data_IF_879142993018
#
_entry.id   IF_879142993018
#
_cell.length_a   1.000
_cell.length_b   1.000
_cell.length_c   1.000
_cell.angle_alpha   90.00
_cell.angle_beta   90.00
_cell.angle_gamma   90.00
#
_symmetry.space_group_name_H-M   'P 1'
#
loop_
_entity.id
_entity.type
_entity.pdbx_description
1 polymer ?
#
# COMPACT_ATOMS: atom_id res chain seq x y z
N UNK A 1 -10.12 -0.74 18.15
CA UNK A 1 -11.98 -0.47 17.57
C UNK A 1 -12.22 -0.11 16.24
N UNK A 2 -13.07 -0.54 15.13
CA UNK A 2 -12.95 -0.19 14.20
C UNK A 2 -12.63 1.00 13.50
N UNK A 3 -12.20 0.86 12.33
CA UNK A 3 -11.93 2.24 11.67
C UNK A 3 -12.92 2.76 10.74
N UNK A 4 -13.50 4.03 10.93
CA UNK A 4 -14.56 4.34 10.20
C UNK A 4 -13.56 5.01 8.99
N UNK A 5 -14.12 5.39 7.58
CA UNK A 5 -13.92 6.17 7.00
C UNK A 5 -15.21 6.76 5.52
N UNK A 6 -15.32 8.14 5.59
CA UNK A 6 -16.23 8.38 4.67
C UNK A 6 -16.15 7.95 2.77
N UNK A 7 -17.65 7.16 2.87
CA UNK A 7 -17.92 6.33 1.55
C UNK A 7 -17.47 7.23 0.50
N UNK A 8 -18.22 8.58 0.61
CA UNK A 8 -17.98 9.14 -0.75
C UNK A 8 -16.57 9.58 -1.49
N UNK A 9 -15.51 9.90 -0.46
CA UNK A 9 -13.94 10.32 -0.65
C UNK A 9 -13.50 9.01 -0.66
N UNK A 10 -13.77 7.77 -0.57
CA UNK A 10 -12.92 6.21 -0.29
C UNK A 10 -13.49 6.48 -2.01
N UNK A 11 -14.97 6.25 -2.45
CA UNK A 11 -15.01 5.87 -3.36
C UNK A 11 -14.80 6.65 -5.14
N UNK A 12 -14.79 8.02 -4.51
CA UNK A 12 -13.89 9.10 -5.32
C UNK A 12 -12.03 9.01 -5.53
N UNK A 13 -11.49 8.26 -3.97
CA UNK A 13 -10.26 7.86 -4.39
C UNK A 13 -10.03 6.69 -5.25
N UNK A 14 -10.67 5.40 -5.06
CA UNK A 14 -10.80 4.44 -5.78
C UNK A 14 -11.14 4.68 -7.15
N UNK A 15 -11.89 5.55 -7.71
CA UNK A 15 -11.90 5.81 -9.04
C UNK A 15 -11.15 6.57 -9.93
N UNK A 16 -10.40 7.61 -8.83
CA UNK A 16 -9.23 8.19 -9.25
C UNK A 16 -8.05 6.98 -9.56
N UNK A 17 -7.81 6.61 -8.75
CA UNK A 17 -6.73 4.97 -8.95
C UNK A 17 -6.33 4.50 -9.98
N UNK A 18 -8.28 3.80 -9.80
CA UNK A 18 -8.29 2.86 -11.05
C UNK A 18 -8.10 3.49 -12.73
N UNK A 19 -8.51 4.84 -12.54
CA UNK A 19 -7.96 5.48 -14.07
C UNK A 19 -6.86 5.94 -14.16
N UNK A 20 -6.11 5.88 -13.24
CA UNK A 20 -4.95 6.65 -13.15
C UNK A 20 -3.99 5.19 -13.60
N UNK A 21 -4.19 3.85 -12.71
CA UNK A 21 -3.87 3.02 -13.27
C UNK A 21 -4.03 2.41 -14.69
N UNK A 22 -5.59 2.38 -15.65
CA UNK A 22 -6.02 2.63 -16.63
C UNK A 22 -5.06 3.20 -17.90
N UNK A 23 -5.31 4.41 -17.31
CA UNK A 23 -4.21 5.73 -17.94
C UNK A 23 -2.28 5.21 -18.31
N UNK A 24 -1.82 5.08 -17.16
CA UNK A 24 -0.42 4.16 -17.36
C UNK A 24 -0.15 2.85 -18.13
N UNK A 25 -0.91 2.25 -17.93
CA UNK A 25 -1.15 0.85 -18.76
C UNK A 25 -1.44 0.93 -20.01
N UNK A 26 -2.48 2.25 -20.42
CA UNK A 26 -2.40 1.63 -21.71
C UNK A 26 -1.40 2.76 -22.71
N UNK A 27 -0.81 3.36 -22.13
CA UNK A 27 0.20 4.05 -23.13
C UNK A 27 1.64 3.23 -22.98
N UNK A 28 1.97 1.62 -22.39
CA UNK A 28 2.83 1.10 -22.44
C UNK A 28 2.88 0.28 -23.39
N UNK A 29 4.64 0.07 -23.96
CA UNK A 29 4.70 -0.71 -25.47
C UNK A 29 4.61 -2.12 -24.94
N UNK A 30 4.47 -3.02 -26.05
CA UNK A 30 4.63 -4.20 -25.75
C UNK A 30 5.19 -5.19 -24.56
N UNK A 31 6.44 -4.61 -24.98
CA UNK A 31 7.63 -5.32 -24.33
C UNK A 31 7.60 -4.50 -22.62
N UNK A 32 6.86 -3.72 -22.25
CA UNK A 32 6.95 -3.03 -21.03
C UNK A 32 6.17 -3.63 -20.19
N UNK A 33 5.52 -4.76 -20.61
CA UNK A 33 4.49 -5.43 -19.86
C UNK A 33 4.78 -6.95 -19.13
N UNK A 34 6.23 -7.03 -19.67
CA UNK A 34 7.38 -8.25 -19.09
C UNK A 34 8.61 -7.70 -18.60
N UNK A 35 8.50 -6.67 -18.14
CA UNK A 35 9.32 -6.09 -17.34
C UNK A 35 9.24 -6.33 -15.34
N UNK A 36 10.75 -6.54 -14.93
CA UNK A 36 10.42 -6.73 -14.08
C UNK A 36 9.87 -5.80 -12.68
N UNK A 37 9.36 -6.04 -11.67
CA UNK A 37 9.39 -5.15 -10.62
C UNK A 37 10.14 -5.16 -9.69
N UNK A 38 9.78 -4.65 -8.61
CA UNK A 38 10.67 -4.77 -7.13
C UNK A 38 9.93 -5.86 -6.16
N UNK A 39 9.09 -6.18 -7.09
CA UNK A 39 7.84 -7.60 -6.41
C UNK A 39 8.88 -8.80 -6.72
N UNK A 40 9.24 -9.95 -6.04
CA UNK A 40 9.70 -10.98 -6.33
C UNK A 40 8.91 -12.00 -7.08
N UNK A 41 9.18 -11.95 -8.40
CA UNK A 41 8.23 -13.09 -9.36
C UNK A 41 7.34 -12.17 -10.10
N UNK A 42 7.48 -10.95 -10.24
CA UNK A 42 5.99 -10.41 -10.83
C UNK A 42 6.25 -9.60 -11.96
N UNK A 43 5.97 -9.39 -13.02
CA UNK A 43 6.15 -7.98 -13.92
C UNK A 43 4.93 -7.17 -13.83
N UNK A 44 5.11 -6.43 -14.42
CA UNK A 44 4.43 -4.90 -14.70
C UNK A 44 2.78 -5.95 -14.79
N UNK A 45 2.92 -6.85 -15.51
CA UNK A 45 1.34 -7.31 -15.83
C UNK A 45 0.88 -8.48 -14.79
N UNK A 46 1.79 -8.66 -14.30
CA UNK A 46 1.54 -9.40 -12.84
C UNK A 46 0.86 -8.94 -11.75
N UNK A 47 1.18 -7.73 -11.65
CA UNK A 47 0.84 -6.78 -10.91
C UNK A 47 -0.83 -6.17 -10.69
N UNK A 48 -0.90 -6.04 -12.23
CA UNK A 48 -2.18 -5.44 -12.69
C UNK A 48 -2.93 -7.09 -12.22
N UNK A 49 -2.77 -7.86 -12.64
CA UNK A 49 -3.44 -9.37 -12.67
C UNK A 49 -3.60 -9.51 -11.16
N UNK A 50 -2.63 -8.96 -10.28
CA UNK A 50 -3.28 -9.12 -8.80
C UNK A 50 -4.31 -8.44 -8.54
N UNK A 51 -4.32 -6.93 -8.98
CA UNK A 51 -5.14 -5.59 -8.41
C UNK A 51 -7.08 -6.69 -9.43
N UNK A 52 -6.62 -7.14 -10.71
CA UNK A 52 -8.16 -7.76 -11.07
C UNK A 52 -8.47 -8.94 -9.63
N UNK A 53 -7.38 -9.54 -9.42
CA UNK A 53 -7.74 -10.40 -9.03
C UNK A 53 -8.51 -10.08 -7.56
N UNK A 54 -7.73 -9.14 -6.93
CA UNK A 54 -8.33 -8.55 -5.49
C UNK A 54 -9.99 -8.02 -5.83
N UNK A 55 -9.83 -7.09 -6.84
CA UNK A 55 -11.38 -6.87 -7.51
C UNK A 55 -12.07 -7.92 -7.64
N UNK A 56 -12.35 -8.61 -8.51
CA UNK A 56 -12.82 -9.79 -8.91
C UNK A 56 -13.54 -10.64 -7.83
N UNK A 57 -12.27 -10.76 -6.67
CA UNK A 57 -13.01 -11.67 -5.48
C UNK A 57 -14.10 -11.03 -4.38
N UNK A 58 -13.80 -9.51 -4.53
CA UNK A 58 -14.48 -8.52 -3.93
C UNK A 58 -15.77 -8.24 -4.99
N UNK A 59 -16.10 -8.49 -5.74
CA UNK A 59 -17.32 -8.79 -6.96
C UNK A 59 -17.76 -9.89 -6.68
N UNK A 60 -16.81 -10.94 -5.52
CA UNK A 60 -17.88 -12.17 -5.64
C UNK A 60 -17.43 -13.06 -6.81
N UNK A 61 -17.03 -12.73 -7.92
CA UNK A 61 -16.12 -14.14 -8.65
C UNK A 61 -15.11 -15.02 -8.23
N UNK A 62 -15.52 -16.31 -8.17
CA UNK A 62 -15.11 -17.74 -7.67
C UNK A 62 -13.46 -17.54 -8.26
N UNK A 63 -12.67 -17.74 -7.16
CA UNK A 63 -11.10 -18.07 -7.32
C UNK A 63 -10.68 -19.32 -8.55
N UNK A 64 -10.40 -18.16 -9.56
CA UNK A 64 -9.98 -19.15 -10.97
C UNK A 64 -8.70 -20.67 -10.04
N UNK A 65 -8.87 -21.38 -10.82
CA UNK A 65 -7.97 -23.06 -11.00
C UNK A 65 -6.37 -22.56 -11.71
N UNK A 66 -5.44 -22.53 -10.61
CA UNK A 66 -4.18 -22.61 -11.40
C UNK A 66 -3.34 -23.26 -10.31
N UNK A 67 -2.18 -23.68 -11.03
CA UNK A 67 -1.13 -24.32 -10.37
C UNK A 67 0.14 -23.95 -9.49
N UNK A 68 0.01 -23.63 -8.40
CA UNK A 68 0.69 -22.34 -7.69
C UNK A 68 2.43 -23.06 -7.01
N UNK A 69 2.39 -24.44 -6.99
CA UNK A 69 3.15 -24.98 -6.26
C UNK A 69 4.34 -25.01 -6.70
N UNK A 70 4.89 -24.68 -7.64
CA UNK A 70 6.16 -24.20 -8.46
C UNK A 70 6.70 -22.98 -7.65
N UNK A 71 5.89 -22.06 -6.96
CA UNK A 71 6.27 -20.81 -6.47
C UNK A 71 6.77 -20.70 -5.23
N UNK A 72 7.62 -20.27 -4.69
CA UNK A 72 8.45 -20.45 -3.45
C UNK A 72 8.40 -19.31 -2.99
N UNK A 73 7.87 -18.15 -3.19
CA UNK A 73 7.91 -16.68 -2.37
C UNK A 73 6.74 -16.63 -1.74
N UNK A 74 5.80 -17.19 -2.09
CA UNK A 74 4.17 -17.11 -0.56
C UNK A 74 4.65 -17.61 0.54
N UNK A 75 4.51 -16.61 1.09
CA UNK A 75 4.85 -16.66 2.93
C UNK A 75 3.43 -16.84 3.42
N UNK A 76 2.25 -16.56 2.94
CA UNK A 76 1.24 -16.51 3.99
C UNK A 76 0.29 -16.80 2.72
N UNK A 77 -1.36 -17.55 3.09
CA UNK A 77 -2.36 -17.33 2.54
C UNK A 77 -2.99 -16.34 2.04
N UNK A 78 -2.52 -15.21 2.23
CA UNK A 78 -3.05 -13.97 1.34
C UNK A 78 -2.35 -14.32 0.20
N UNK A 79 -1.05 -14.32 0.33
CA UNK A 79 -0.01 -14.45 -0.97
C UNK A 79 -0.63 -15.24 -1.74
N UNK A 80 -0.82 -17.00 -1.36
CA UNK A 80 -1.09 -17.98 -1.73
C UNK A 80 -3.01 -17.63 -2.72
N UNK A 81 -3.62 -16.89 -2.30
CA UNK A 81 -4.92 -16.62 -2.96
C UNK A 81 -4.72 -15.37 -3.95
N UNK A 82 -3.62 -14.37 -3.98
CA UNK A 82 -3.27 -13.61 -5.05
C UNK A 82 -2.56 -14.28 -6.22
N UNK A 83 -1.66 -15.26 -5.75
CA UNK A 83 -1.04 -15.83 -6.72
C UNK A 83 -1.71 -16.71 -7.83
N UNK A 84 -3.17 -17.21 -7.29
CA UNK A 84 -3.80 -18.01 -7.90
C UNK A 84 -4.27 -17.07 -9.21
N UNK A 85 -4.91 -16.38 -8.63
CA UNK A 85 -5.49 -14.95 -9.74
C UNK A 85 -4.13 -14.44 -10.84
N UNK A 86 -2.95 -14.53 -10.58
CA UNK A 86 -1.75 -14.14 -11.18
C UNK A 86 -1.32 -15.07 -12.16
N UNK A 87 -1.24 -16.14 -11.73
CA UNK A 87 -1.05 -17.32 -12.15
C UNK A 87 -1.98 -17.68 -13.56
N UNK A 88 -3.56 -17.32 -13.00
CA UNK A 88 -4.13 -17.74 -13.93
C UNK A 88 -4.45 -16.75 -15.26
N UNK A 89 -3.38 -15.68 -15.15
CA UNK A 89 -3.55 -14.62 -16.11
C UNK A 89 -2.37 -14.40 -16.75
N UNK A 90 -1.11 -15.66 -16.58
CA UNK A 90 0.29 -15.25 -17.00
C UNK A 90 0.05 -15.49 -18.52
N UNK A 91 -1.05 -16.51 -18.99
CA UNK A 91 -0.68 -16.79 -20.30
C UNK A 91 -1.76 -15.23 -21.38
N UNK A 92 -1.80 -14.67 -20.77
CA UNK A 92 -2.43 -13.35 -21.44
C UNK A 92 -1.95 -12.39 -21.85
N UNK A 93 -1.87 -11.97 -22.73
CA UNK A 93 -1.38 -10.79 -23.41
C UNK A 93 -1.27 -9.66 -22.25
N UNK A 94 -0.57 -8.21 -22.22
CA UNK A 94 -0.65 -7.33 -21.86
C UNK A 94 -2.00 -6.72 -22.04
N UNK A 95 -2.67 -6.53 -23.21
CA UNK A 95 -3.38 -5.77 -24.14
C UNK A 95 -4.99 -6.55 -23.31
N UNK A 96 -4.83 -7.97 -23.23
CA UNK A 96 -6.01 -8.64 -22.77
C UNK A 96 -6.44 -8.51 -21.37
N UNK A 97 -4.93 -8.68 -20.50
CA UNK A 97 -4.87 -8.40 -19.24
C UNK A 97 -5.71 -6.75 -18.79
N UNK A 98 -5.39 -5.81 -19.41
CA UNK A 98 -5.72 -3.94 -19.68
C UNK A 98 -7.59 -4.43 -19.94
N UNK A 99 -7.68 -5.29 -20.60
CA UNK A 99 -9.24 -5.00 -21.12
C UNK A 99 -10.04 -5.77 -19.96
N UNK A 100 -9.50 -7.00 -19.53
CA UNK A 100 -10.14 -7.24 -18.13
C UNK A 100 -9.85 -6.59 -16.87
N UNK A 101 -9.08 -5.82 -16.24
CA UNK A 101 -8.70 -4.73 -15.06
C UNK A 101 -10.37 -4.02 -15.85
N UNK A 102 -10.62 -3.13 -17.02
CA UNK A 102 -11.71 -2.20 -17.20
C UNK A 102 -12.86 -2.95 -16.70
N UNK A 103 -13.06 -4.20 -17.49
CA UNK A 103 -13.90 -4.82 -17.03
C UNK A 103 -14.48 -5.14 -15.82
N UNK A 104 -13.43 -5.66 -14.58
CA UNK A 104 -14.03 -5.63 -13.22
C UNK A 104 -13.79 -4.35 -12.56
N UNK A 105 -13.37 -3.45 -13.06
CA UNK A 105 -13.06 -2.28 -11.89
C UNK A 105 -14.61 -1.19 -12.63
N UNK A 106 -15.06 -1.30 -13.26
CA UNK A 106 -16.24 -0.88 -14.00
C UNK A 106 -17.36 -1.70 -13.24
N UNK A 107 -17.04 -2.93 -13.25
CA UNK A 107 -18.46 -3.67 -11.75
C UNK A 107 -17.88 -2.99 -10.60
N UNK A 108 -16.82 -3.03 -10.24
CA UNK A 108 -16.57 -2.82 -8.56
C UNK A 108 -16.73 -0.81 -8.16
N UNK A 109 -16.69 -0.14 -9.60
CA UNK A 109 -17.73 1.27 -8.77
C UNK A 109 -18.66 1.12 -9.04
N UNK A 110 -19.82 0.70 -10.01
CA UNK A 110 -21.16 0.60 -9.72
C UNK A 110 -21.74 0.04 -8.71
N UNK A 111 -20.88 -1.51 -8.20
CA UNK A 111 -21.25 -1.83 -7.08
C UNK A 111 -21.24 -0.77 -5.62
N UNK A 112 -19.78 -0.34 -5.61
CA UNK A 112 -19.62 0.73 -4.54
C UNK A 112 -20.45 1.84 -4.59
N UNK A 113 -20.74 2.27 -5.71
CA UNK A 113 -21.91 3.58 -5.87
C UNK A 113 -23.08 3.51 -5.22
N UNK A 114 -23.10 1.81 -5.28
CA UNK A 114 -24.97 1.68 -4.73
C UNK A 114 -25.12 1.66 -3.58
N UNK A 115 -24.03 1.86 -2.65
CA UNK A 115 -23.85 1.10 -1.35
C UNK A 115 -23.80 2.55 -0.77
N UNK A 116 -24.47 2.75 0.75
CA UNK A 116 -24.30 3.52 1.35
C UNK A 116 -23.02 3.63 2.99
N UNK A 117 -23.59 4.84 3.29
CA UNK A 117 -22.29 4.79 4.45
C UNK A 117 -22.65 3.89 5.23
N UNK A 118 -23.65 3.18 5.84
CA UNK A 118 -24.04 1.93 6.74
C UNK A 118 -23.56 0.93 6.19
N UNK A 119 -23.35 0.61 4.57
CA UNK A 119 -22.75 -0.37 4.18
C UNK A 119 -21.41 -0.67 4.52
N UNK A 120 -20.66 0.61 3.98
CA UNK A 120 -19.24 1.01 4.42
C UNK A 120 -18.80 0.70 5.58
N UNK A 121 -19.92 1.01 7.01
CA UNK A 121 -19.99 0.51 8.17
C UNK A 121 -19.65 -0.53 8.72
N UNK A 122 -20.18 -1.21 8.05
CA UNK A 122 -20.50 -2.76 8.37
C UNK A 122 -19.26 -3.16 9.12
N UNK A 123 -19.32 -4.60 9.66
CA UNK A 123 -18.28 -5.34 10.29
C UNK A 123 -17.63 -5.85 8.77
N UNK A 124 -16.19 -6.40 8.92
CA UNK A 124 -15.83 -6.64 7.66
C UNK A 124 -14.41 -7.23 8.21
N UNK A 125 -14.02 -8.70 7.53
CA UNK A 125 -12.60 -9.17 7.17
C UNK A 125 -11.60 -8.23 6.99
N UNK A 126 -10.63 -7.97 7.04
CA UNK A 126 -9.69 -7.56 5.77
C UNK A 126 -7.95 -7.60 6.44
N UNK A 127 -7.21 -7.67 5.57
CA UNK A 127 -6.16 -7.77 6.21
C UNK A 127 -5.42 -7.01 6.96
N UNK A 128 -5.86 -6.07 7.40
CA UNK A 128 -5.34 -5.65 8.87
C UNK A 128 -6.13 -6.37 10.28
N UNK A 129 -6.71 -6.99 10.27
CA UNK A 129 -7.55 -7.77 10.49
C UNK A 129 -9.12 -8.20 10.72
N UNK A 130 -9.98 -8.95 12.05
CA UNK A 130 -11.09 -9.24 11.43
C UNK A 130 -12.12 -8.34 12.11
N UNK A 131 -11.94 -7.13 13.42
CA UNK A 131 -13.22 -6.53 13.43
C UNK A 131 -12.73 -4.66 13.36
N UNK A 132 -12.78 -4.64 11.93
CA UNK A 132 -12.65 -3.85 11.12
C UNK A 132 -14.16 -3.71 10.34
N UNK A 133 -14.02 -2.35 9.52
CA UNK A 133 -15.21 -2.09 8.82
C UNK A 133 -15.15 -2.19 7.39
N UNK A 134 -15.79 -3.00 6.27
CA UNK A 134 -16.16 -2.88 4.87
C UNK A 134 -15.01 -1.48 3.91
N UNK A 135 -15.67 -0.57 5.04
CA UNK A 135 -14.73 1.26 4.62
C UNK A 135 -13.57 1.25 4.80
N UNK A 136 -12.96 0.76 5.73
CA UNK A 136 -11.63 0.26 5.94
C UNK A 136 -10.96 -0.43 5.10
N UNK A 137 -11.60 -1.39 4.23
CA UNK A 137 -10.97 -2.63 3.50
C UNK A 137 -11.06 -1.55 2.13
N UNK A 138 -11.90 -1.02 1.36
CA UNK A 138 -11.72 0.20 0.50
C UNK A 138 -10.37 1.03 0.83
N UNK A 139 -9.89 1.48 2.05
CA UNK A 139 -9.12 2.29 2.21
C UNK A 139 -7.72 1.28 2.00
N UNK A 140 -7.57 0.03 2.25
CA UNK A 140 -6.56 -0.72 2.28
C UNK A 140 -6.20 -0.69 0.53
N UNK A 141 -7.68 -1.36 0.05
CA UNK A 141 -7.64 -1.39 -1.48
C UNK A 141 -6.74 -0.11 -2.08
N UNK A 142 -6.61 1.25 -1.72
CA UNK A 142 -6.71 2.54 -2.60
C UNK A 142 -5.06 2.22 -2.13
N UNK A 143 -4.74 1.91 -1.18
CA UNK A 143 -3.44 2.03 -0.49
C UNK A 143 -2.60 1.38 -1.39
N UNK A 144 -3.20 -0.18 -1.41
CA UNK A 144 -2.53 -1.47 -1.89
C UNK A 144 -2.67 -0.55 -3.85
N UNK A 145 -3.52 -0.46 -3.83
CA UNK A 145 -3.78 -0.22 -5.34
C UNK A 145 -2.39 1.31 -5.58
N UNK A 146 -2.11 2.32 -5.04
CA UNK A 146 -1.47 3.22 -5.47
C UNK A 146 -0.11 2.97 -4.93
N UNK A 147 0.07 1.70 -4.18
CA UNK A 147 1.78 1.29 -4.14
C UNK A 147 1.95 0.53 -5.18
N UNK A 148 0.99 -0.04 -5.43
CA UNK A 148 1.28 -1.46 -7.39
C UNK A 148 1.37 -0.07 -8.32
N UNK A 149 0.63 0.70 -8.63
CA UNK A 149 0.49 1.78 -9.26
C UNK A 149 2.17 2.05 -9.62
N UNK A 150 2.55 2.27 -8.43
CA UNK A 150 4.05 3.51 -8.25
C UNK A 150 5.19 2.17 -8.27
N UNK A 151 4.96 0.43 -8.05
CA UNK A 151 5.47 -0.39 -8.62
C UNK A 151 5.62 -0.53 -10.04
N UNK A 152 4.11 -0.37 -11.00
CA UNK A 152 4.73 -0.11 -12.14
C UNK A 152 5.43 0.70 -12.60
N UNK A 153 5.13 2.21 -12.28
CA UNK A 153 5.63 3.27 -12.43
C UNK A 153 7.65 3.25 -12.80
N UNK A 154 7.65 2.96 -11.74
CA UNK A 154 9.02 2.59 -11.40
C UNK A 154 9.96 1.50 -12.44
N UNK A 155 9.14 0.21 -13.01
CA UNK A 155 9.64 -0.34 -13.38
C UNK A 155 9.72 -0.31 -15.18
N UNK A 156 8.80 0.87 -15.56
CA UNK A 156 8.87 1.55 -16.91
C UNK A 156 9.14 2.73 -16.92
N UNK A 157 10.03 3.42 -15.84
CA UNK A 157 10.70 4.42 -16.07
C UNK A 157 9.72 5.92 -16.01
N UNK A 158 8.52 5.66 -15.66
CA UNK A 158 7.59 6.94 -15.29
C UNK A 158 7.79 7.81 -14.17
N UNK A 159 7.47 8.73 -14.39
CA UNK A 159 7.54 9.33 -13.30
C UNK A 159 6.70 9.52 -12.18
N UNK A 160 6.76 9.80 -10.62
CA UNK A 160 5.66 9.55 -10.19
C UNK A 160 4.61 10.21 -9.96
N UNK A 161 3.34 9.52 -9.41
CA UNK A 161 2.23 10.29 -9.63
C UNK A 161 2.22 11.81 -8.38
N UNK A 162 2.02 12.98 -9.06
CA UNK A 162 1.76 14.42 -7.72
C UNK A 162 1.12 14.63 -6.96
N UNK A 163 -0.40 13.42 -7.09
CA UNK A 163 -1.81 14.00 -6.63
C UNK A 163 -1.51 13.89 -5.13
N UNK A 164 -1.58 15.01 -4.49
CA UNK A 164 -1.65 14.87 -2.89
C UNK A 164 -2.58 14.12 -2.26
N UNK A 165 -3.67 14.01 -2.36
CA UNK A 165 -4.96 13.37 -2.11
C UNK A 165 -4.49 11.96 -1.77
N UNK A 166 -4.18 11.81 -3.14
CA UNK A 166 -4.09 10.39 -3.01
C UNK A 166 -2.74 9.65 -2.25
N UNK A 167 -1.77 10.39 -1.88
CA UNK A 167 -0.74 10.26 -0.94
C UNK A 167 -1.03 10.10 0.34
N UNK A 168 -1.67 11.13 0.75
CA UNK A 168 -2.43 11.58 2.03
C UNK A 168 -3.38 10.87 2.50
N UNK A 169 -4.17 9.93 1.85
CA UNK A 169 -4.90 8.68 1.86
C UNK A 169 -3.96 7.60 2.15
N UNK A 170 -2.91 7.56 1.40
CA UNK A 170 -2.17 6.34 1.88
C UNK A 170 -1.54 6.19 3.03
N UNK A 171 -0.83 7.61 3.45
CA UNK A 171 -0.18 7.68 4.80
C UNK A 171 -1.70 7.36 5.77
N UNK A 172 -2.65 7.73 5.65
CA UNK A 172 -3.42 7.47 6.41
C UNK A 172 -3.96 6.08 7.03
N UNK A 173 -3.24 5.20 5.95
CA UNK A 173 -3.59 3.41 6.15
C UNK A 173 -2.29 3.53 6.42
N UNK A 174 -1.05 4.09 6.65
CA UNK A 174 0.42 3.86 7.38
C UNK A 174 -0.02 4.17 8.98
N UNK A 175 -0.55 5.57 8.84
CA UNK A 175 -0.54 5.90 10.14
C UNK A 175 -1.36 5.09 11.30
N UNK A 176 -1.85 4.12 10.88
CA UNK A 176 -2.66 3.07 11.79
C UNK A 176 -1.87 2.43 11.85
N UNK A 177 -0.71 1.75 11.11
CA UNK A 177 0.47 0.55 11.82
C UNK A 177 1.49 1.02 12.52
N UNK A 178 1.75 2.22 12.37
CA UNK A 178 3.00 3.29 12.69
C UNK A 178 3.32 2.86 14.73
N UNK A 179 2.24 2.34 15.41
CA UNK A 179 2.45 2.00 16.56
C UNK A 179 3.12 0.26 16.78
N UNK A 180 2.45 -0.29 15.98
CA UNK A 180 3.27 -1.45 15.64
C UNK A 180 4.42 -1.46 14.81
N UNK A 181 4.55 -0.43 13.98
CA UNK A 181 6.13 -0.74 13.21
C UNK A 181 7.02 0.05 14.65
N UNK A 182 7.03 0.88 15.28
CA UNK A 182 7.66 1.11 16.07
C UNK A 182 8.14 0.16 17.39
N UNK A 183 7.18 -0.25 17.78
CA UNK A 183 6.16 -0.76 19.37
C UNK A 183 7.20 -2.60 19.17
N UNK A 184 6.52 -2.82 17.70
CA UNK A 184 6.95 -4.41 17.75
C UNK A 184 7.83 -4.57 16.61
N UNK A 185 7.80 -4.08 15.81
CA UNK A 185 9.19 -4.66 14.16
C UNK A 185 10.31 -3.61 14.54
N UNK A 186 10.34 -2.56 14.85
CA UNK A 186 11.48 -1.66 15.57
C UNK A 186 11.96 -1.90 16.74
N UNK A 187 10.93 -2.02 17.79
CA UNK A 187 10.98 -2.98 18.89
C UNK A 187 11.91 -1.82 19.69
N UNK A 188 11.62 -0.23 19.24
CA UNK A 188 12.41 0.90 20.36
C UNK A 188 12.05 1.06 21.59
N UNK A 189 12.81 1.10 22.44
CA UNK A 189 12.62 0.66 24.08
C UNK A 189 11.90 2.51 24.28
N UNK A 190 11.42 1.42 25.83
CA UNK A 190 10.28 2.96 26.69
C UNK A 190 11.38 3.98 26.81
N UNK A 191 10.01 5.10 26.83
CA UNK A 191 10.52 6.39 26.64
C UNK A 191 11.03 6.73 25.87
N UNK A 192 10.79 6.24 24.11
CA UNK A 192 11.10 6.45 23.04
C UNK A 192 9.93 7.73 23.14
N UNK A 193 10.59 8.93 22.02
CA UNK A 193 9.55 9.89 21.66
C UNK A 193 10.21 10.05 19.99
N UNK A 194 9.33 9.15 18.37
CA UNK A 194 9.88 9.07 17.76
C UNK A 194 8.94 10.19 16.73
N UNK A 195 9.98 11.23 16.07
CA UNK A 195 9.20 12.10 14.94
C UNK A 195 9.57 11.71 14.25
N UNK A 196 8.88 11.70 12.70
CA UNK A 196 8.31 11.47 11.54
C UNK A 196 7.91 12.21 10.72
N UNK A 197 9.24 13.62 10.26
CA UNK A 197 8.69 14.46 8.95
C UNK A 197 8.89 14.22 7.86
N UNK A 198 7.29 14.27 7.32
CA UNK A 198 7.30 13.85 5.74
C UNK A 198 7.18 15.06 4.85
N UNK A 199 8.17 15.19 3.83
CA UNK A 199 8.02 16.31 3.06
C UNK A 199 7.35 15.85 1.69
N UNK A 200 7.03 16.90 0.52
CA UNK A 200 6.70 16.50 -0.30
C UNK A 200 4.96 17.28 -0.66
N UNK A 201 4.71 16.52 -2.06
CA UNK A 201 2.89 16.82 -2.26
C UNK A 201 2.14 16.70 -0.79
N UNK A 202 2.09 15.63 0.11
CA UNK A 202 1.40 15.59 1.12
C UNK A 202 2.25 15.82 2.67
N UNK A 203 3.15 16.92 2.89
CA UNK A 203 3.40 16.93 4.28
C UNK A 203 2.82 16.34 5.14
N UNK A 204 3.69 15.79 6.22
CA UNK A 204 2.63 14.97 6.94
C UNK A 204 4.38 15.09 8.41
N UNK A 205 3.48 15.22 9.27
CA UNK A 205 4.41 15.17 10.98
C UNK A 205 3.85 13.47 11.75
N UNK A 206 4.54 12.43 11.52
CA UNK A 206 3.96 11.81 13.17
C UNK A 206 4.82 11.72 14.04
N UNK A 207 3.71 11.39 15.48
CA UNK A 207 4.58 11.62 16.61
C UNK A 207 4.14 9.67 17.22
N UNK A 208 4.66 9.29 17.96
CA UNK A 208 5.12 7.84 18.28
C UNK A 208 5.80 8.32 19.68
N UNK A 209 4.99 7.74 20.37
CA UNK A 209 5.45 7.51 22.37
C UNK A 209 5.47 6.00 22.49
N UNK A 210 6.58 5.79 23.13
CA UNK A 210 6.33 4.26 23.60
C UNK A 210 6.28 4.75 24.82
N UNK A 211 5.26 4.10 25.97
CA UNK A 211 5.32 4.13 27.22
C UNK A 211 4.75 2.86 27.21
N UNK A 212 4.91 1.77 27.58
CA UNK A 212 4.98 0.37 27.63
C UNK A 212 4.38 -0.37 26.35
N UNK A 213 3.87 0.63 25.87
CA UNK A 213 3.29 0.06 24.33
C UNK A 213 3.42 1.66 23.27
N UNK A 214 4.21 1.24 22.38
CA UNK A 214 4.28 2.61 21.06
C UNK A 214 2.12 2.84 20.57
N UNK A 215 1.96 3.94 20.64
CA UNK A 215 1.23 4.70 20.13
C UNK A 215 1.52 5.93 19.35
N UNK A 216 0.46 6.51 18.70
CA UNK A 216 0.44 7.68 18.06
C UNK A 216 -0.39 8.91 19.14
N UNK A 217 1.10 9.88 19.04
CA UNK A 217 0.39 11.04 19.96
C UNK A 217 0.41 12.38 19.19
N UNK A 218 -0.81 13.14 19.99
CA UNK A 218 -0.32 14.50 19.60
C UNK A 218 0.93 15.52 19.54
N UNK A 219 1.19 15.14 21.13
CA UNK A 219 2.39 16.12 21.22
C UNK A 219 3.09 15.19 22.22
N UNK A 220 4.36 15.63 22.84
CA UNK A 220 5.34 14.53 23.22
C UNK A 220 5.19 15.93 24.65
N UNK A 221 5.93 15.34 26.00
CA UNK A 221 6.60 15.76 27.21
C UNK A 221 8.05 15.85 27.06
N UNK A 222 8.46 17.20 26.08
CA UNK A 222 9.59 17.10 26.14
C UNK A 222 9.96 16.76 24.51
N UNK A 223 11.71 17.18 24.24
CA UNK A 223 11.83 16.86 23.09
C UNK A 223 12.26 15.27 22.55
N UNK A 224 12.11 15.31 21.27
CA UNK A 224 11.78 13.73 20.25
C UNK A 224 12.91 13.06 20.65
N UNK A 225 12.99 12.07 20.81
CA UNK A 225 14.72 11.29 21.24
C UNK A 225 15.13 10.54 19.78
N UNK A 226 14.32 10.08 19.02
CA UNK A 226 14.53 10.14 17.63
C UNK A 226 13.69 10.91 16.82
N UNK A 227 14.38 11.41 15.64
CA UNK A 227 14.04 11.59 15.04
C UNK A 227 14.33 11.27 13.14
N UNK A 228 12.98 11.43 12.44
CA UNK A 228 13.43 10.88 10.72
C UNK A 228 12.75 11.65 10.08
N UNK A 229 13.40 12.34 8.80
CA UNK A 229 12.58 13.15 7.92
C UNK A 229 13.03 12.41 6.53
N UNK A 230 12.07 12.48 5.79
CA UNK A 230 12.26 12.28 4.35
C UNK A 230 11.00 12.37 3.31
N UNK A 231 10.95 11.91 2.03
CA UNK A 231 9.73 12.37 1.48
C UNK A 231 8.71 11.34 1.72
N UNK A 232 7.21 11.79 1.99
CA UNK A 232 6.40 10.95 1.85
C UNK A 232 6.64 9.74 0.93
N UNK A 233 6.50 9.72 -0.33
CA UNK A 233 6.72 8.82 -1.29
C UNK A 233 7.69 7.72 -0.70
N UNK A 234 8.88 8.35 -0.50
CA UNK A 234 10.29 7.45 0.31
C UNK A 234 8.90 6.55 1.29
N UNK A 235 8.89 7.44 2.23
CA UNK A 235 8.13 6.48 3.37
C UNK A 235 7.11 5.46 3.15
N UNK A 236 6.39 5.98 1.95
CA UNK A 236 5.54 4.77 1.99
C UNK A 236 6.00 3.40 0.84
N UNK A 237 7.08 3.42 0.20
CA UNK A 237 7.73 2.77 -0.47
C UNK A 237 8.63 2.10 0.86
N UNK A 238 9.12 2.66 1.39
CA UNK A 238 10.04 1.79 2.57
C UNK A 238 8.62 0.78 3.99
N UNK A 239 7.42 1.72 4.24
CA UNK A 239 6.93 0.79 4.42
C UNK A 239 5.99 -0.50 3.75
N UNK A 240 5.75 0.22 2.76
CA UNK A 240 5.24 -1.01 1.96
C UNK A 240 6.57 -2.15 1.42
N UNK A 241 7.83 -2.15 2.24
CA UNK A 241 9.00 -3.12 1.51
C UNK A 241 9.22 -2.83 0.47
N UNK A 242 8.96 -1.76 -0.43
CA UNK A 242 9.31 -1.44 -1.62
C UNK A 242 11.14 -1.15 -2.12
N UNK A 243 11.69 -0.74 -1.22
CA UNK A 243 12.97 -0.19 -1.01
C UNK A 243 13.83 -0.73 -0.16
N UNK A 244 15.08 -1.10 -1.33
CA UNK A 244 16.19 -1.47 -0.27
C UNK A 244 17.29 -0.55 -0.38
N UNK A 245 17.48 -0.06 1.09
CA UNK A 245 17.63 1.06 2.17
C UNK A 245 19.53 1.58 1.19
N UNK A 246 19.95 0.53 0.59
CA UNK A 246 21.30 0.70 -0.44
C UNK A 246 21.10 1.15 -1.71
N UNK A 247 20.04 1.00 -2.32
CA UNK A 247 19.72 1.96 -3.35
C UNK A 247 19.84 3.43 -2.65
N UNK A 248 20.52 4.22 -3.98
CA UNK A 248 20.94 5.31 -3.57
C UNK A 248 19.59 6.45 -4.11
N UNK A 249 19.03 7.08 -2.59
CA UNK A 249 18.13 7.65 -3.11
C UNK A 249 18.30 9.38 -3.31
N UNK A 250 17.92 9.97 -4.43
CA UNK A 250 17.68 11.81 -4.86
C UNK A 250 17.62 12.34 -3.29
N UNK A 251 16.81 12.41 -2.72
CA UNK A 251 16.34 12.99 -1.18
C UNK A 251 16.89 11.69 -0.22
N UNK A 252 18.04 12.58 0.78
CA UNK A 252 18.75 11.81 1.26
C UNK A 252 17.79 11.54 3.10
N UNK A 253 17.73 9.65 3.74
CA UNK A 253 16.55 10.03 4.79
C UNK A 253 17.75 11.33 5.64
N UNK A 254 17.20 11.94 5.95
CA UNK A 254 17.77 12.94 7.52
C UNK A 254 17.13 12.55 8.74
N UNK A 255 18.18 12.02 9.77
CA UNK A 255 18.07 11.85 11.43
C UNK A 255 18.66 12.86 12.01
N UNK A 256 17.62 12.97 13.17
CA UNK A 256 17.99 13.52 14.58
C UNK A 256 17.72 13.20 15.49
N UNK A 257 18.40 13.36 16.48
CA UNK A 257 18.13 12.32 18.07
C UNK A 257 19.20 11.47 17.80
N UNK A 258 19.13 10.42 18.73
CA UNK A 258 19.65 8.57 18.26
C UNK A 258 19.63 8.90 16.80
N UNK A 259 20.42 8.63 16.49
CA UNK A 259 20.92 8.31 15.31
C UNK A 259 20.64 6.25 14.72
N UNK A 260 21.30 5.78 15.39
CA UNK A 260 21.37 4.42 15.36
C UNK A 260 19.78 3.28 15.31
N UNK A 261 19.16 4.39 16.65
CA UNK A 261 17.73 3.83 16.57
C UNK A 261 16.86 4.50 15.69
N UNK A 262 17.21 5.44 14.70
CA UNK A 262 16.34 6.44 13.62
C UNK A 262 17.46 5.13 12.61
N UNK A 263 18.05 5.01 12.27
CA UNK A 263 18.59 3.94 10.96
C UNK A 263 17.72 2.79 10.97
N UNK A 264 18.14 2.21 12.59
CA UNK A 264 17.11 0.48 12.93
C UNK A 264 15.80 1.11 12.88
N UNK A 265 14.67 1.71 13.00
CA UNK A 265 13.73 2.23 12.63
C UNK A 265 13.25 2.08 11.12
N UNK A 266 14.07 2.70 10.64
CA UNK A 266 14.48 2.93 8.76
C UNK A 266 14.38 1.52 8.34
N UNK A 267 15.39 0.66 8.74
CA UNK A 267 15.44 -0.37 8.06
C UNK A 267 14.75 -1.54 8.60
N UNK A 268 13.44 -1.42 9.48
CA UNK A 268 11.98 -1.74 9.91
C UNK A 268 10.91 -1.73 9.92
N UNK A 269 10.68 -0.34 9.23
CA UNK A 269 9.59 0.18 8.21
C UNK A 269 8.17 -0.44 7.69
N UNK A 270 9.19 -1.55 7.09
CA UNK A 270 8.14 -2.69 6.08
C UNK A 270 6.70 -3.15 6.72
N UNK A 271 5.70 -3.18 6.55
CA UNK A 271 4.99 -4.02 7.65
C UNK A 271 3.71 -4.49 6.68
N UNK A 272 3.72 -3.95 5.36
CA UNK A 272 2.34 -4.65 4.40
C UNK A 272 2.95 -6.11 4.46
N UNK A 273 1.95 -7.64 4.13
CA UNK A 273 2.15 -8.55 3.93
C UNK A 273 2.93 -8.72 2.54
#
# INVERSE_FOLDING_TARGET
>A
MPTFVDKVRTVELLEAEFAALDGLCSGLAADQWDLPTCLPGWTVRDVLSHIIGTEAMLAGDPAPVADTSHLHHMRNPVAEANEVWVESMRPLGGVEVLARFRQVVTRRLEALASMTQADFDAPSWTPAGRDETYGRFMRIRHFDCFLHEHDIRDAVGAPVRPEAEALDSALDEVATGLGYIVGRRAALPDGSRVLVELSGPAPRTFRVAVEGRAALVDSFDGPPTVGVAMSAMEFLRLTGGRRDLHQVDPDPIRYSGDRALGEHLVSNLAFTI
#
